data_IF_547236732224
#
_entry.id   IF_547236732224
#
_cell.length_a   1.000
_cell.length_b   1.000
_cell.length_c   1.000
_cell.angle_alpha   90.00
_cell.angle_beta   90.00
_cell.angle_gamma   90.00
#
_symmetry.space_group_name_H-M   'P 1'
#
loop_
_entity.id
_entity.type
_entity.pdbx_description
1 polymer ?
#
# COMPACT_ATOMS: atom_id res chain seq x y z
N UNK A 1 -5.04 6.48 3.10
CA UNK A 1 -4.73 6.01 1.75
C UNK A 1 -6.46 5.87 1.93
N UNK A 2 -6.52 6.40 0.49
CA UNK A 2 -8.57 6.29 0.12
C UNK A 2 -8.22 5.08 -0.68
N UNK A 3 -9.41 3.95 -1.34
CA UNK A 3 -9.45 3.67 -2.16
C UNK A 3 -11.08 4.23 -2.66
N UNK A 4 -10.66 4.39 -4.05
CA UNK A 4 -12.35 4.63 -4.86
C UNK A 4 -13.01 2.92 -5.09
N UNK A 5 -13.80 3.07 -5.61
CA UNK A 5 -14.78 1.71 -6.12
C UNK A 5 -14.22 0.48 -6.53
N UNK A 6 -14.13 -0.84 -6.18
CA UNK A 6 -13.66 -1.88 -6.32
C UNK A 6 -14.40 -2.49 -7.36
N UNK A 7 -14.02 -2.89 -8.56
CA UNK A 7 -14.65 -3.33 -9.78
C UNK A 7 -15.11 -4.70 -9.04
N UNK A 8 -15.98 -5.08 -10.49
CA UNK A 8 -16.70 -6.82 -10.35
C UNK A 8 -15.19 -7.66 -10.23
N UNK A 9 -14.12 -7.21 -10.52
CA UNK A 9 -13.22 -8.20 -10.72
C UNK A 9 -12.14 -8.21 -10.04
N UNK A 10 -12.96 -6.98 -8.96
CA UNK A 10 -11.88 -6.99 -7.58
C UNK A 10 -10.56 -5.85 -7.97
N UNK A 11 -10.72 -5.23 -9.05
CA UNK A 11 -9.59 -4.20 -9.25
C UNK A 11 -10.12 -3.27 -8.74
N UNK A 12 -9.38 -2.18 -8.17
CA UNK A 12 -9.32 -0.85 -7.52
C UNK A 12 -8.20 0.34 -7.76
N UNK A 13 -8.45 1.40 -7.82
CA UNK A 13 -7.63 2.30 -7.78
C UNK A 13 -7.66 3.38 -6.22
N UNK A 14 -7.05 3.95 -6.16
CA UNK A 14 -6.85 5.29 -5.32
C UNK A 14 -5.69 6.07 -4.94
N UNK A 15 -5.63 6.62 -3.68
CA UNK A 15 -4.63 7.80 -3.45
C UNK A 15 -3.60 7.31 -2.33
N UNK A 16 -2.40 7.37 -2.12
CA UNK A 16 -1.80 6.52 -0.98
C UNK A 16 -1.26 8.20 -0.56
N UNK A 17 -1.29 8.81 0.87
CA UNK A 17 -0.75 9.70 1.88
C UNK A 17 0.14 9.10 2.31
N UNK A 18 1.64 9.17 2.37
CA UNK A 18 2.47 8.50 3.67
C UNK A 18 2.99 9.63 4.40
N UNK A 19 2.87 9.36 5.51
CA UNK A 19 3.20 10.40 6.81
C UNK A 19 4.65 10.02 6.98
N UNK A 20 5.98 9.74 6.69
CA UNK A 20 6.97 9.19 6.62
C UNK A 20 7.74 9.19 4.89
N UNK A 21 9.14 9.16 5.07
CA UNK A 21 9.77 8.65 3.42
C UNK A 21 11.17 9.30 3.63
N UNK A 22 12.06 8.32 3.27
CA UNK A 22 13.54 8.87 3.54
C UNK A 22 14.12 9.92 2.41
N UNK A 23 13.03 9.92 1.22
CA UNK A 23 12.99 11.12 0.04
C UNK A 23 13.64 12.34 0.17
N UNK A 24 14.60 12.99 -0.05
CA UNK A 24 15.12 14.67 0.08
C UNK A 24 13.24 15.66 -0.08
N UNK A 25 13.07 15.09 -1.04
CA UNK A 25 12.01 15.86 -1.97
C UNK A 25 10.70 15.79 -1.31
N UNK A 26 9.80 16.69 -1.01
CA UNK A 26 8.55 16.75 -0.37
C UNK A 26 7.63 15.80 -0.42
N UNK A 27 6.96 15.18 0.59
CA UNK A 27 5.71 14.27 0.34
C UNK A 27 4.57 14.17 -0.22
N UNK A 28 4.56 13.85 -1.49
CA UNK A 28 3.36 13.94 -2.47
C UNK A 28 1.71 12.84 -2.18
N UNK A 29 1.16 13.10 -2.84
CA UNK A 29 0.04 12.22 -2.96
C UNK A 29 0.14 11.46 -3.71
N UNK A 30 0.30 9.81 -4.02
CA UNK A 30 0.68 9.23 -4.87
C UNK A 30 -0.57 7.94 -5.35
N UNK A 31 -0.44 7.66 -6.24
CA UNK A 31 -1.40 6.96 -6.88
C UNK A 31 -1.05 5.71 -6.37
N UNK A 32 -2.24 4.65 -6.44
CA UNK A 32 -2.25 3.65 -6.09
C UNK A 32 -3.31 2.26 -7.07
N UNK A 33 -2.91 0.94 -7.52
CA UNK A 33 -3.86 0.68 -8.03
C UNK A 33 -3.41 -1.17 -7.46
N UNK A 34 -4.88 -1.67 -7.08
CA UNK A 34 -4.76 -2.97 -6.85
C UNK A 34 -5.73 -4.03 -7.54
N UNK A 35 -5.39 -5.15 -6.32
CA UNK A 35 -6.65 -5.97 -6.57
C UNK A 35 -7.45 -6.76 -5.43
N UNK A 36 -8.61 -7.44 -4.85
CA UNK A 36 -8.69 -8.22 -3.60
C UNK A 36 -9.68 -9.07 -4.29
N UNK A 37 -9.26 -10.19 -3.44
CA UNK A 37 -10.70 -11.26 -3.45
C UNK A 37 -11.89 -11.08 -3.23
N UNK A 38 -12.84 -12.04 -3.04
CA UNK A 38 -14.15 -12.07 -2.69
C UNK A 38 -14.13 -12.14 -1.19
N UNK A 39 -15.71 -11.99 -0.57
CA UNK A 39 -16.08 -12.04 0.75
C UNK A 39 -15.49 -11.17 1.82
N UNK A 40 -15.85 -11.11 2.97
CA UNK A 40 -16.41 -10.29 4.08
C UNK A 40 -14.98 -9.75 4.54
N UNK A 41 -13.60 -10.73 4.52
CA UNK A 41 -12.61 -10.96 4.92
C UNK A 41 -11.19 -10.87 4.05
N UNK A 42 -11.13 -10.13 2.79
CA UNK A 42 -10.69 -10.62 1.90
C UNK A 42 -9.34 -10.25 2.08
N UNK A 43 -8.32 -11.44 1.08
CA UNK A 43 -6.75 -10.56 1.09
C UNK A 43 -7.06 -9.79 -0.28
N UNK A 44 -5.95 -9.16 -0.44
CA UNK A 44 -5.72 -7.97 -1.53
C UNK A 44 -4.08 -8.01 -1.79
N UNK A 45 -3.91 -7.27 -2.96
CA UNK A 45 -2.51 -6.22 -2.85
C UNK A 45 -2.80 -5.32 -3.68
N UNK A 46 -1.50 -4.27 -3.51
CA UNK A 46 -1.93 -3.29 -4.60
C UNK A 46 -0.28 -2.31 -4.59
N UNK A 47 0.05 -1.53 -5.57
CA UNK A 47 1.17 -1.09 -6.09
C UNK A 47 0.97 0.28 -5.85
N UNK A 48 1.65 0.87 -5.13
CA UNK A 48 2.11 2.61 -5.19
C UNK A 48 3.62 2.96 -5.75
N UNK A 49 3.23 3.69 -6.91
CA UNK A 49 4.17 4.27 -7.30
C UNK A 49 4.25 5.94 -7.06
N UNK A 50 5.63 6.24 -6.29
CA UNK A 50 5.77 7.32 -5.28
C UNK A 50 6.01 8.19 -6.02
N UNK A 51 5.03 9.39 -5.95
CA UNK A 51 4.75 10.71 -6.84
C UNK A 51 6.16 11.58 -7.01
N UNK A 52 7.01 11.59 -5.75
CA UNK A 52 8.16 12.07 -5.07
C UNK A 52 9.30 11.32 -5.41
N UNK A 53 9.87 10.20 -5.51
CA UNK A 53 10.61 9.42 -5.42
C UNK A 53 10.94 8.45 -6.54
N UNK A 54 11.70 8.13 -7.33
CA UNK A 54 11.80 6.83 -7.84
C UNK A 54 12.27 5.36 -7.33
N UNK A 55 11.16 5.21 -6.59
CA UNK A 55 10.93 4.20 -6.00
C UNK A 55 9.14 3.21 -6.04
N UNK A 56 8.83 2.20 -5.70
CA UNK A 56 8.01 1.81 -5.56
C UNK A 56 7.20 0.92 -4.50
N UNK A 57 6.22 1.19 -3.47
CA UNK A 57 6.29 -0.11 -2.81
C UNK A 57 5.00 -0.99 -3.39
N UNK A 58 5.01 -1.93 -2.86
CA UNK A 58 3.77 -3.16 -2.77
C UNK A 58 3.28 -3.73 -2.06
N UNK A 59 1.66 -3.93 -1.32
CA UNK A 59 1.67 -4.30 -0.28
C UNK A 59 0.74 -5.01 -0.22
N UNK A 60 0.76 -6.55 -0.11
CA UNK A 60 0.12 -7.62 0.42
C UNK A 60 -0.68 -8.02 1.90
N UNK A 61 -1.91 -7.92 2.02
CA UNK A 61 -2.54 -8.44 3.01
C UNK A 61 -4.13 -9.27 3.40
N UNK A 62 -4.59 -9.04 3.99
CA UNK A 62 -5.72 -9.14 4.35
C UNK A 62 -6.76 -8.49 5.41
N UNK A 63 -7.95 -8.30 5.56
CA UNK A 63 -8.82 -7.87 5.92
C UNK A 63 -9.56 -8.36 7.49
N UNK A 64 -9.63 -8.08 7.85
CA UNK A 64 -9.85 -8.98 9.41
C UNK A 64 -10.93 -7.98 10.32
N UNK A 65 -11.97 -8.90 10.61
CA UNK A 65 -12.67 -8.38 11.47
C UNK A 65 -12.43 -8.71 13.12
N UNK A 66 -12.69 -7.59 13.77
CA UNK A 66 -12.45 -7.71 15.07
C UNK A 66 -13.61 -8.36 16.19
N UNK A 67 -13.45 -8.70 17.02
CA UNK A 67 -14.45 -9.17 18.14
C UNK A 67 -16.40 -7.90 17.94
N UNK A 68 -15.69 -6.68 17.86
CA UNK A 68 -16.83 -5.47 17.65
C UNK A 68 -16.85 -5.56 16.51
N UNK A 69 -16.51 -6.43 14.99
CA UNK A 69 -16.89 -5.91 13.81
C UNK A 69 -16.03 -5.15 13.41
N UNK A 70 -15.26 -4.70 13.89
CA UNK A 70 -14.49 -3.44 13.51
C UNK A 70 -13.13 -3.63 12.16
N UNK A 71 -13.11 -3.25 11.10
CA UNK A 71 -12.00 -3.54 10.08
C UNK A 71 -10.94 -3.47 10.32
N UNK A 72 -9.89 -4.52 10.61
CA UNK A 72 -8.45 -4.17 10.59
C UNK A 72 -7.62 -4.61 9.06
N UNK A 73 -6.75 -3.46 8.38
CA UNK A 73 -6.32 -4.57 6.83
C UNK A 73 -4.88 -4.87 8.08
N UNK A 74 -4.15 -5.65 7.98
CA UNK A 74 -2.74 -6.67 8.15
C UNK A 74 -2.10 -6.75 6.83
N UNK A 75 -1.17 -5.71 7.06
CA UNK A 75 0.24 -6.27 5.25
C UNK A 75 1.26 -6.49 5.85
N UNK A 76 2.17 -6.57 4.51
CA UNK A 76 3.40 -6.92 4.56
C UNK A 76 3.65 -6.13 3.37
N UNK A 77 4.59 -5.45 3.25
CA UNK A 77 5.12 -4.46 1.91
C UNK A 77 6.49 -4.65 1.82
N UNK A 78 6.60 -4.59 0.19
CA UNK A 78 7.72 -4.15 -0.27
C UNK A 78 7.84 -3.13 -1.11
N UNK A 79 9.15 -2.41 -0.49
CA UNK A 79 9.66 -0.98 -1.00
C UNK A 79 10.60 -1.31 -1.75
N UNK A 80 10.70 -0.85 -2.94
CA UNK A 80 11.76 -1.18 -4.08
C UNK A 80 12.22 0.00 -4.49
N UNK A 81 14.07 0.32 -4.36
CA UNK A 81 14.56 1.54 -4.76
C UNK A 81 14.89 1.66 -5.85
N UNK A 82 14.72 2.31 -7.03
CA UNK A 82 15.87 3.04 -7.79
C UNK A 82 17.47 2.75 -7.64
N UNK A 83 17.98 1.71 -8.26
CA UNK A 83 19.27 1.60 -8.22
C UNK A 83 20.47 2.32 -9.62
N UNK A 84 21.22 2.98 -9.64
CA UNK A 84 21.86 3.71 -10.74
C UNK A 84 23.22 2.11 -10.87
N UNK A 85 23.10 1.49 -10.45
CA UNK A 85 23.82 -0.10 -10.95
C UNK A 85 23.36 -1.52 -10.18
N UNK A 86 23.02 -2.56 -11.45
CA UNK A 86 23.19 -3.84 -10.51
C UNK A 86 24.00 -4.28 -8.96
N UNK A 87 25.29 -3.87 -9.00
CA UNK A 87 26.25 -4.65 -8.36
C UNK A 87 25.61 -3.25 -6.99
N UNK A 88 24.47 -2.65 -6.79
CA UNK A 88 24.00 -2.13 -5.24
C UNK A 88 22.76 -2.62 -5.41
N UNK A 89 21.64 -3.72 -6.51
CA UNK A 89 20.64 -4.17 -6.08
C UNK A 89 19.96 -5.08 -4.95
N UNK A 90 21.43 -5.87 -3.56
CA UNK A 90 21.02 -5.98 -2.92
C UNK A 90 20.54 -5.47 -1.91
N UNK A 91 20.94 -3.92 -1.67
CA UNK A 91 20.49 -2.77 -0.97
C UNK A 91 19.58 -2.75 -1.10
N UNK A 92 18.50 -2.78 -2.26
CA UNK A 92 17.33 -1.91 -3.02
C UNK A 92 16.02 -2.26 -2.33
N UNK A 93 15.59 -2.91 -1.98
CA UNK A 93 14.34 -3.61 -1.69
C UNK A 93 14.27 -3.75 0.34
N UNK A 94 13.44 -2.92 0.70
CA UNK A 94 13.55 -3.10 2.25
C UNK A 94 11.84 -3.85 2.36
N UNK A 95 11.86 -4.00 3.25
CA UNK A 95 10.34 -5.34 3.88
C UNK A 95 9.99 -4.63 5.23
N UNK A 96 8.85 -4.12 5.70
CA UNK A 96 7.85 -4.00 6.58
C UNK A 96 6.37 -4.57 6.87
N UNK A 97 5.94 -4.13 7.82
CA UNK A 97 4.34 -4.35 7.89
C UNK A 97 3.94 -2.92 8.44
N UNK A 98 2.50 -3.14 7.88
CA UNK A 98 1.48 -1.94 8.23
C UNK A 98 -0.17 -2.45 8.57
N UNK A 99 0.29 -2.26 9.56
CA UNK A 99 -1.72 -2.40 9.92
C UNK A 99 -2.73 -0.96 9.61
N UNK A 100 -3.57 -1.15 9.02
CA UNK A 100 -4.29 -0.17 8.81
C UNK A 100 -5.84 -0.45 9.49
N UNK A 101 -6.51 1.22 9.80
CA UNK A 101 -7.99 1.06 10.39
C UNK A 101 -8.83 2.03 9.64
N UNK A 102 -9.91 1.85 9.98
CA UNK A 102 -10.85 2.76 9.26
C UNK A 102 -10.85 4.03 9.54
N UNK A 103 -10.59 5.24 8.47
CA UNK A 103 -10.65 6.86 9.67
C UNK A 103 -12.30 6.92 9.90
N UNK A 104 -12.75 6.99 11.28
CA UNK A 104 -14.18 7.99 11.10
C UNK A 104 -13.83 9.55 10.43
N UNK A 105 -15.02 9.22 9.54
CA UNK A 105 -14.75 11.02 9.16
C UNK A 105 -16.51 11.41 10.48
N UNK A 106 -15.48 12.13 10.88
CA UNK A 106 -16.69 13.29 11.83
C UNK A 106 -17.08 14.30 10.88
#
# INVERSE_FOLDING_TARGET
MQISNVSNTGAFSGIYQTAVSDSINPIRPSPLQGVQGQGAQPVFGFTIKWNFAESISVFVGQCFLDADGKEQLNTTWLLRNMMESRKDDWKATRVGTNTFYRTVRG
#
